data_IF_249933463776
#
_entry.id   IF_249933463776
#
_cell.length_a   1.000
_cell.length_b   1.000
_cell.length_c   1.000
_cell.angle_alpha   90.00
_cell.angle_beta   90.00
_cell.angle_gamma   90.00
#
_symmetry.space_group_name_H-M   'P 1'
#
loop_
_entity.id
_entity.type
_entity.pdbx_description
1 polymer ?
#
# COMPACT_ATOMS: atom_id res chain seq x y z
N UNK A 1 35.34 -13.29 -6.69
CA UNK A 1 34.32 -12.99 -6.64
C UNK A 1 34.79 -11.61 -7.28
N UNK A 2 34.57 -11.01 -8.33
CA UNK A 2 34.28 -10.00 -8.84
C UNK A 2 33.20 -8.90 -7.77
N UNK A 3 34.26 -7.77 -7.67
CA UNK A 3 33.68 -6.93 -7.00
C UNK A 3 33.14 -5.88 -8.05
N UNK A 4 31.70 -5.54 -8.15
CA UNK A 4 30.94 -4.65 -9.03
C UNK A 4 31.22 -3.39 -9.14
N UNK A 5 32.28 -3.01 -7.71
CA UNK A 5 32.57 -1.68 -8.27
C UNK A 5 33.61 -0.92 -8.80
N UNK A 6 34.21 -2.20 -8.73
CA UNK A 6 36.07 -2.12 -9.32
C UNK A 6 36.10 -2.70 -10.40
N UNK A 7 36.35 -1.52 -11.37
CA UNK A 7 36.14 -2.67 -12.76
C UNK A 7 37.99 -2.15 -13.39
N UNK A 8 38.64 -2.98 -14.31
CA UNK A 8 39.81 -2.82 -14.24
C UNK A 8 40.01 -2.93 -16.28
N UNK A 9 40.61 -1.61 -16.21
CA UNK A 9 40.14 -1.32 -18.30
C UNK A 9 41.80 -2.59 -18.60
N UNK A 10 41.46 -2.26 -20.12
CA UNK A 10 42.56 -3.15 -20.80
C UNK A 10 44.33 -2.41 -21.08
N UNK A 11 44.32 -1.51 -20.59
CA UNK A 11 45.70 -0.65 -19.89
C UNK A 11 46.33 -1.16 -18.69
N UNK A 12 44.96 -1.92 -17.57
CA UNK A 12 46.23 -2.22 -16.52
C UNK A 12 45.59 -1.36 -15.13
N UNK A 13 44.87 -0.17 -15.87
CA UNK A 13 44.09 0.53 -14.98
C UNK A 13 42.78 0.24 -14.18
N UNK A 14 42.84 0.63 -12.63
CA UNK A 14 41.93 0.03 -12.22
C UNK A 14 40.63 1.65 -11.65
N UNK A 15 39.87 1.42 -11.97
CA UNK A 15 38.60 2.39 -11.65
C UNK A 15 37.69 1.61 -10.57
N UNK A 16 37.38 2.34 -9.63
CA UNK A 16 36.17 2.04 -8.26
C UNK A 16 35.18 2.86 -8.69
N UNK A 17 33.80 2.85 -8.68
CA UNK A 17 33.19 3.04 -8.63
C UNK A 17 32.46 3.44 -7.31
N UNK A 18 31.53 4.85 -6.99
CA UNK A 18 30.96 4.75 -6.06
C UNK A 18 29.88 4.07 -5.68
N UNK A 19 29.46 3.09 -4.66
CA UNK A 19 28.16 2.52 -4.45
C UNK A 19 27.12 3.25 -3.68
N UNK A 20 26.09 3.37 -4.31
CA UNK A 20 24.90 4.26 -3.69
C UNK A 20 24.19 3.44 -2.28
N UNK A 21 24.55 3.92 -1.70
CA UNK A 21 23.33 3.77 -0.29
C UNK A 21 21.79 3.21 -0.74
N UNK A 22 21.79 2.29 -0.47
CA UNK A 22 20.13 1.52 -0.69
C UNK A 22 18.98 2.45 0.59
N UNK A 23 18.05 3.08 0.51
CA UNK A 23 17.00 3.53 1.11
C UNK A 23 16.71 2.59 1.48
N UNK A 24 16.73 2.90 3.24
CA UNK A 24 16.35 1.87 4.23
C UNK A 24 14.51 2.25 4.47
N UNK A 25 13.46 1.30 4.27
CA UNK A 25 11.98 1.37 4.47
C UNK A 25 11.86 1.02 5.81
N UNK A 26 12.07 2.09 6.68
CA UNK A 26 11.44 1.57 8.24
C UNK A 26 10.07 1.24 8.42
N UNK A 27 9.45 -0.20 8.36
CA UNK A 27 9.15 -1.40 8.38
C UNK A 27 8.01 -0.95 10.01
N UNK A 28 8.33 -0.41 10.86
CA UNK A 28 7.87 0.15 12.43
C UNK A 28 7.34 1.57 11.85
N UNK A 29 7.75 2.25 10.77
CA UNK A 29 6.66 3.19 10.41
C UNK A 29 5.52 3.13 9.73
N UNK A 30 4.50 2.42 10.33
CA UNK A 30 3.27 2.28 8.83
C UNK A 30 3.03 3.43 8.48
N UNK A 31 3.76 3.88 7.42
CA UNK A 31 3.22 5.25 6.56
C UNK A 31 2.54 4.80 5.61
N UNK A 32 0.92 4.20 6.06
CA UNK A 32 -0.21 4.15 5.02
C UNK A 32 -0.47 5.50 4.59
N UNK A 33 -0.02 5.78 2.98
CA UNK A 33 0.13 6.71 2.74
C UNK A 33 -1.51 7.62 2.69
N UNK A 34 -1.70 8.45 2.58
CA UNK A 34 -3.52 9.48 2.69
C UNK A 34 -4.11 8.93 2.10
N UNK A 35 -4.02 8.69 0.90
CA UNK A 35 -4.79 8.58 -0.21
C UNK A 35 -5.36 6.59 0.15
N UNK A 36 -4.41 5.72 0.21
CA UNK A 36 -4.88 4.47 0.77
C UNK A 36 -5.88 4.21 2.05
N UNK A 37 -5.41 5.32 2.88
CA UNK A 37 -6.44 4.94 4.29
C UNK A 37 -7.69 5.58 3.95
N UNK A 38 -7.89 6.57 3.10
CA UNK A 38 -9.28 7.40 2.57
C UNK A 38 -9.87 5.91 1.95
N UNK A 39 -9.17 5.33 0.95
CA UNK A 39 -9.83 4.14 0.23
C UNK A 39 -10.81 2.70 1.21
N UNK A 40 -9.25 2.90 2.03
CA UNK A 40 -9.81 1.74 3.16
C UNK A 40 -10.90 2.14 4.22
N UNK A 41 -10.90 2.99 4.11
CA UNK A 41 -12.30 4.08 5.50
C UNK A 41 -13.16 4.21 4.71
N UNK A 42 -13.60 4.37 3.06
CA UNK A 42 -13.99 4.16 2.16
C UNK A 42 -15.16 3.15 2.04
N UNK A 43 -14.25 1.86 1.66
CA UNK A 43 -14.91 0.46 1.72
C UNK A 43 -15.03 0.07 3.43
N UNK A 44 -15.19 0.51 4.19
CA UNK A 44 -15.17 -0.41 5.57
C UNK A 44 -16.74 0.05 5.65
N UNK A 45 -17.12 1.61 5.38
CA UNK A 45 -18.38 2.48 5.56
C UNK A 45 -19.63 1.62 4.33
N UNK A 46 -19.00 1.20 3.25
CA UNK A 46 -19.65 0.41 2.14
C UNK A 46 -19.87 -0.26 2.56
N UNK A 47 -19.16 -1.28 2.99
CA UNK A 47 -20.03 -2.98 3.63
C UNK A 47 -20.82 -2.48 4.83
N UNK A 48 -20.28 -1.81 5.77
CA UNK A 48 -21.22 -1.54 6.61
C UNK A 48 -22.62 -1.42 6.04
N UNK A 49 -22.93 -0.43 5.19
CA UNK A 49 -24.04 0.21 4.77
C UNK A 49 -24.64 -1.18 3.81
N UNK A 50 -24.03 -1.57 3.13
CA UNK A 50 -24.73 -3.16 2.71
C UNK A 50 -25.03 -4.14 4.17
N UNK A 51 -24.49 -4.30 4.50
CA UNK A 51 -25.06 -5.55 5.79
C UNK A 51 -26.10 -4.63 6.37
N UNK A 52 -26.89 -3.45 6.59
CA UNK A 52 -26.99 -2.40 6.93
C UNK A 52 -28.52 -2.53 6.19
N UNK A 53 -28.83 -2.83 4.84
CA UNK A 53 -29.42 -2.89 4.06
C UNK A 53 -30.26 -4.10 3.98
N UNK A 54 -29.23 -5.32 4.43
CA UNK A 54 -29.64 -6.85 4.23
C UNK A 54 -30.60 -6.91 5.62
N UNK A 55 -29.89 -6.08 6.84
CA UNK A 55 -30.57 -6.57 8.07
C UNK A 55 -31.65 -5.22 8.47
N UNK A 56 -31.94 -4.57 7.47
CA UNK A 56 -32.96 -3.78 7.42
C UNK A 56 -34.34 -4.66 6.60
N UNK A 57 -34.03 -5.03 5.28
CA UNK A 57 -34.76 -6.01 4.09
C UNK A 57 -35.19 -7.00 5.37
N UNK A 58 -34.18 -7.82 6.05
CA UNK A 58 -34.65 -8.80 7.27
C UNK A 58 -35.78 -8.50 8.43
N UNK A 59 -35.47 -7.45 9.05
CA UNK A 59 -35.95 -6.98 10.38
C UNK A 59 -37.76 -6.45 9.71
N UNK A 60 -37.51 -5.27 8.71
CA UNK A 60 -38.79 -5.24 8.41
C UNK A 60 -39.38 -4.70 7.42
N UNK A 61 -38.66 -6.13 6.21
CA UNK A 61 -39.16 -6.28 5.04
C UNK A 61 -39.07 -5.43 3.76
N UNK A 62 -38.45 -4.04 4.45
CA UNK A 62 -38.27 -2.85 2.99
C UNK A 62 -36.46 -2.81 3.07
N UNK A 63 -36.48 -2.45 1.86
CA UNK A 63 -34.57 -2.23 1.47
C UNK A 63 -34.88 -1.06 1.73
N UNK A 64 -35.22 -0.07 2.26
CA UNK A 64 -35.65 1.14 3.32
C UNK A 64 -36.39 1.07 3.98
N UNK A 65 -36.41 0.99 4.96
CA UNK A 65 -37.23 1.42 6.21
C UNK A 65 -37.70 2.62 6.20
N UNK A 66 -38.95 3.49 6.18
CA UNK A 66 -39.62 4.40 6.59
C UNK A 66 -39.70 5.38 4.81
N UNK A 67 -39.29 4.98 4.14
CA UNK A 67 -39.74 5.70 2.18
C UNK A 67 -41.13 5.15 2.17
N UNK A 68 -42.06 5.98 1.85
CA UNK A 68 -43.48 5.62 1.44
C UNK A 68 -43.67 6.01 0.32
#
# INVERSE_FOLDING_TARGET
MANSNVTTESGGRQNMFPTETRPYIDESVSYDSYPQNAEKVNGRWAMIGLVALVGAYVSTGQIIPGIF
#
